data_IF_692882012839
#
_entry.id   IF_692882012839
#
_cell.length_a   1.000
_cell.length_b   1.000
_cell.length_c   1.000
_cell.angle_alpha   90.00
_cell.angle_beta   90.00
_cell.angle_gamma   90.00
#
_symmetry.space_group_name_H-M   'P 1'
#
loop_
_entity.id
_entity.type
_entity.pdbx_description
1 polymer ?
#
# COMPACT_ATOMS: atom_id res chain seq x y z
N UNK A 1 20.63 22.46 -6.01
CA UNK A 1 20.96 21.70 -5.32
C UNK A 1 21.74 20.33 -5.46
N UNK A 2 23.08 20.60 -5.00
CA UNK A 2 23.65 19.12 -5.43
C UNK A 2 23.15 18.00 -5.00
N UNK A 3 22.63 17.01 -5.49
CA UNK A 3 22.29 15.76 -4.81
C UNK A 3 22.06 15.13 -4.04
N UNK A 4 20.60 15.80 -2.74
CA UNK A 4 19.88 15.27 -1.71
C UNK A 4 19.65 14.24 -1.73
N UNK A 5 19.36 13.64 -0.57
CA UNK A 5 17.78 12.60 -0.35
C UNK A 5 17.20 12.90 1.22
N UNK A 6 16.54 12.96 0.78
CA UNK A 6 15.21 12.88 2.33
C UNK A 6 15.14 11.58 2.91
N UNK A 7 15.41 11.21 4.52
CA UNK A 7 15.24 10.13 5.55
C UNK A 7 14.28 10.23 5.70
N UNK A 8 12.82 9.53 5.99
CA UNK A 8 11.74 9.77 6.41
C UNK A 8 11.74 9.94 7.83
N UNK A 9 11.14 10.55 8.41
CA UNK A 9 11.71 10.13 10.13
C UNK A 9 10.17 10.05 11.12
N UNK A 10 8.97 9.79 9.92
CA UNK A 10 7.49 9.34 10.23
C UNK A 10 7.15 9.62 9.15
N UNK A 11 5.97 8.65 9.67
CA UNK A 11 4.85 8.21 8.06
C UNK A 11 4.72 9.47 7.55
N UNK A 12 4.33 9.60 6.21
CA UNK A 12 4.22 11.24 5.25
C UNK A 12 3.48 10.23 4.25
N UNK A 13 2.27 10.65 4.01
CA UNK A 13 1.94 10.86 2.35
C UNK A 13 2.74 10.93 1.08
N UNK A 14 2.72 10.24 0.47
CA UNK A 14 3.63 10.53 -1.13
C UNK A 14 2.55 10.90 -2.27
N UNK A 15 2.25 11.81 -2.51
CA UNK A 15 1.38 12.62 -3.46
C UNK A 15 1.99 12.63 -5.21
N UNK A 16 1.04 12.47 -5.70
CA UNK A 16 1.49 12.72 -6.69
C UNK A 16 1.02 14.18 -7.88
N UNK A 17 0.46 15.25 -6.78
CA UNK A 17 0.51 16.83 -7.17
C UNK A 17 1.74 17.02 -5.59
N UNK A 18 2.05 18.10 -6.26
CA UNK A 18 2.40 18.86 -5.11
C UNK A 18 1.95 19.69 -4.26
N UNK A 19 0.22 20.08 -4.79
CA UNK A 19 -0.83 20.79 -3.91
C UNK A 19 -1.31 20.03 -2.40
N UNK A 20 -0.93 19.43 -1.77
CA UNK A 20 -1.21 18.80 -0.84
C UNK A 20 -2.34 19.65 0.00
N UNK A 21 -1.92 20.94 0.13
CA UNK A 21 -3.32 21.82 0.28
C UNK A 21 -4.74 21.69 -0.23
N UNK A 22 -4.78 21.40 -1.31
CA UNK A 22 -5.93 21.03 -1.95
C UNK A 22 -6.44 19.77 -1.81
N UNK A 23 -5.59 18.42 -1.39
CA UNK A 23 -5.79 17.28 -1.09
C UNK A 23 -6.81 17.38 0.34
N UNK A 24 -5.56 17.82 1.32
CA UNK A 24 -6.40 18.13 2.59
C UNK A 24 -7.04 19.54 2.89
N UNK A 25 -8.21 19.50 2.76
CA UNK A 25 -8.92 20.76 2.51
C UNK A 25 -9.94 21.10 1.28
N UNK A 26 -9.98 20.54 0.01
CA UNK A 26 -10.62 20.57 -1.00
C UNK A 26 -11.15 22.06 -1.18
N UNK A 27 -12.07 22.02 -1.27
CA UNK A 27 -12.76 23.47 -2.21
C UNK A 27 -13.10 24.31 -1.11
N UNK A 28 -13.07 23.66 0.35
CA UNK A 28 -13.98 24.13 1.64
C UNK A 28 -13.15 24.29 2.85
N UNK A 29 -11.95 23.68 2.31
CA UNK A 29 -10.91 23.77 3.20
C UNK A 29 -11.26 22.73 5.10
N UNK A 30 -12.59 21.86 4.60
CA UNK A 30 -12.62 21.19 5.03
C UNK A 30 -13.36 19.79 4.71
N UNK A 31 -12.58 19.54 3.56
CA UNK A 31 -12.89 17.69 2.87
C UNK A 31 -11.99 17.83 2.48
N UNK A 32 -12.35 16.02 2.12
CA UNK A 32 -10.59 15.49 1.59
C UNK A 32 -11.14 15.92 -0.12
N UNK A 33 -10.09 16.11 -1.37
CA UNK A 33 -10.28 15.84 -2.76
C UNK A 33 -10.53 14.50 -2.67
N UNK A 34 -11.71 13.78 -2.80
CA UNK A 34 -11.98 12.21 -3.42
C UNK A 34 -12.80 12.48 -4.67
N UNK A 35 -12.55 11.30 -5.17
CA UNK A 35 -13.46 11.14 -6.80
C UNK A 35 -14.93 10.07 -5.99
N UNK A 36 -15.24 10.04 -7.05
CA UNK A 36 -16.85 9.74 -7.59
C UNK A 36 -17.03 8.03 -6.00
N UNK A 37 -15.97 7.89 -5.85
CA UNK A 37 -15.60 6.26 -4.98
C UNK A 37 -15.08 6.37 -3.67
N UNK A 38 -15.16 8.07 -3.32
CA UNK A 38 -14.44 8.48 -2.28
C UNK A 38 -12.99 8.19 -2.24
N UNK A 39 -12.43 8.02 -3.51
CA UNK A 39 -10.74 7.82 -3.20
C UNK A 39 -10.23 9.22 -3.53
N UNK A 40 -8.76 9.38 -2.63
CA UNK A 40 -7.81 10.02 -2.90
C UNK A 40 -6.84 9.96 -3.52
N UNK A 41 -7.14 10.56 -4.83
CA UNK A 41 -6.74 10.15 -6.18
C UNK A 41 -5.22 10.08 -6.62
N UNK A 42 -5.23 11.61 -5.62
CA UNK A 42 -3.78 11.86 -5.58
C UNK A 42 -3.01 10.99 -4.50
N UNK A 43 -3.15 10.09 -3.73
CA UNK A 43 -2.61 9.56 -2.63
C UNK A 43 -2.20 8.30 -3.76
N UNK A 44 -0.84 8.32 -3.50
CA UNK A 44 0.26 7.09 -4.30
C UNK A 44 0.21 6.17 -3.44
N UNK A 45 1.27 6.73 -2.35
CA UNK A 45 1.29 5.63 -0.91
C UNK A 45 1.76 6.07 0.66
N UNK A 46 1.65 5.97 1.38
CA UNK A 46 2.20 6.20 2.93
C UNK A 46 3.99 6.07 2.80
N UNK A 47 4.43 6.63 2.77
CA UNK A 47 6.40 6.47 2.97
C UNK A 47 6.56 5.88 4.69
N UNK A 48 6.48 5.15 5.02
CA UNK A 48 6.99 4.17 6.12
C UNK A 48 8.09 5.54 6.76
N UNK A 49 8.46 5.55 8.07
CA UNK A 49 9.93 5.58 8.77
C UNK A 49 11.14 5.16 8.03
N UNK A 50 12.07 5.76 7.91
CA UNK A 50 13.65 5.37 7.65
C UNK A 50 13.17 4.81 5.56
N UNK A 51 12.98 5.11 5.21
CA UNK A 51 12.83 5.06 3.85
C UNK A 51 13.07 6.35 3.26
N UNK A 52 13.93 5.94 1.78
CA UNK A 52 14.96 7.11 1.32
C UNK A 52 14.28 7.90 0.00
N UNK A 53 13.99 9.06 -0.47
CA UNK A 53 13.67 9.61 -1.49
C UNK A 53 14.95 10.19 -2.11
N UNK A 54 15.06 10.13 -3.31
CA UNK A 54 16.03 11.25 -4.19
C UNK A 54 15.52 12.54 -4.22
N UNK A 55 16.09 13.60 -3.45
CA UNK A 55 15.46 14.62 -3.96
C UNK A 55 15.41 15.34 -5.72
N UNK A 56 14.79 15.86 -6.45
CA UNK A 56 14.78 15.52 -7.99
C UNK A 56 14.68 17.12 -8.01
N UNK A 57 13.71 18.50 -7.01
CA UNK A 57 13.51 19.56 -7.28
C UNK A 57 12.44 20.40 -6.05
N UNK A 58 12.61 21.46 -5.88
CA UNK A 58 11.93 21.92 -4.97
C UNK A 58 10.59 22.60 -5.47
N UNK A 59 9.36 22.79 -5.09
CA UNK A 59 8.31 23.15 -5.55
C UNK A 59 8.15 24.44 -5.33
N UNK A 60 7.24 25.60 -5.54
CA UNK A 60 6.69 26.51 -5.20
C UNK A 60 6.38 26.24 -3.85
N UNK A 61 5.50 25.71 -3.29
CA UNK A 61 5.41 25.50 -2.52
C UNK A 61 6.86 25.15 -1.05
N UNK A 62 6.42 25.63 -0.14
CA UNK A 62 7.88 25.65 0.78
C UNK A 62 8.45 24.66 0.84
N UNK A 63 7.65 23.71 1.62
CA UNK A 63 7.67 22.61 1.82
C UNK A 63 7.59 21.24 1.45
N UNK A 64 7.02 21.15 -0.44
CA UNK A 64 6.84 20.65 -1.38
C UNK A 64 7.83 20.29 -1.96
N UNK A 65 8.36 19.01 -2.02
CA UNK A 65 9.46 18.48 -2.87
C UNK A 65 9.14 17.41 -3.84
N UNK A 66 9.72 17.57 -5.36
CA UNK A 66 9.12 16.20 -5.77
C UNK A 66 10.59 15.53 -5.78
N UNK A 67 10.15 14.29 -5.74
CA UNK A 67 10.99 13.12 -5.49
C UNK A 67 10.88 11.89 -6.41
N UNK A 68 11.87 11.09 -6.78
CA UNK A 68 12.08 9.85 -7.05
C UNK A 68 12.28 8.75 -5.81
N UNK A 69 11.96 7.70 -6.75
CA UNK A 69 11.84 6.10 -5.11
C UNK A 69 12.35 5.23 -6.28
N UNK A 70 13.27 4.32 -5.71
CA UNK A 70 14.13 3.19 -6.13
C UNK A 70 12.97 1.90 -6.16
N UNK A 71 11.90 1.82 -5.69
CA UNK A 71 10.63 0.64 -5.66
C UNK A 71 9.49 0.74 -6.24
N UNK A 72 9.37 2.17 -6.10
CA UNK A 72 8.25 2.88 -6.56
C UNK A 72 8.10 3.73 -7.76
N UNK A 73 7.89 3.16 -9.18
CA UNK A 73 7.98 3.95 -10.46
C UNK A 73 6.73 4.71 -10.54
N UNK A 74 7.12 6.05 -10.52
CA UNK A 74 5.94 6.95 -10.97
C UNK A 74 6.82 7.95 -11.07
N UNK A 75 6.26 9.21 -12.02
CA UNK A 75 7.17 10.62 -12.34
C UNK A 75 6.07 11.49 -11.69
N UNK A 76 5.58 11.51 -11.17
CA UNK A 76 4.95 12.84 -10.23
C UNK A 76 4.83 12.15 -8.53
N UNK A 77 5.86 12.27 -8.10
CA UNK A 77 6.28 11.76 -5.96
C UNK A 77 6.39 12.83 -5.93
N UNK A 78 5.61 13.25 -4.80
CA UNK A 78 6.00 14.75 -4.15
C UNK A 78 5.77 14.61 -2.72
N UNK A 79 6.44 14.92 -1.81
CA UNK A 79 6.85 14.44 -0.24
C UNK A 79 6.57 15.90 0.70
N UNK A 80 6.15 16.24 2.12
CA UNK A 80 6.63 16.98 2.62
C UNK A 80 7.69 17.02 3.42
N UNK A 81 8.75 17.91 3.49
CA UNK A 81 9.93 18.05 3.98
C UNK A 81 9.75 18.06 5.36
N UNK A 82 8.64 18.57 6.02
CA UNK A 82 8.26 19.00 7.50
C UNK A 82 8.13 17.31 8.28
N UNK A 83 8.22 16.02 7.18
CA UNK A 83 7.97 14.50 7.97
C UNK A 83 9.31 14.06 7.81
N UNK A 84 10.61 14.62 7.60
CA UNK A 84 11.47 14.03 6.50
C UNK A 84 12.65 14.80 7.42
N UNK A 85 14.15 14.23 7.02
CA UNK A 85 15.37 14.65 7.39
C UNK A 85 16.31 14.63 5.82
N UNK A 86 16.89 15.90 5.82
CA UNK A 86 18.06 15.59 4.88
C UNK A 86 19.40 14.46 4.89
N UNK A 87 19.36 14.10 3.92
CA UNK A 87 20.82 13.05 4.34
C UNK A 87 21.26 12.98 3.00
N UNK A 88 22.79 12.49 3.18
CA UNK A 88 23.50 12.60 1.90
C UNK A 88 23.54 11.00 1.66
N UNK A 89 23.17 10.41 1.80
CA UNK A 89 23.46 8.64 1.39
C UNK A 89 22.60 7.90 1.36
N UNK A 90 22.43 7.61 0.07
CA UNK A 90 21.15 6.33 -0.29
C UNK A 90 21.97 5.33 0.28
N UNK A 91 22.64 4.79 0.95
CA UNK A 91 22.87 3.82 1.78
C UNK A 91 22.17 3.22 2.14
N UNK A 92 20.94 3.47 2.37
CA UNK A 92 20.01 2.75 3.58
C UNK A 92 19.00 2.43 2.56
N UNK A 93 18.99 2.77 1.23
CA UNK A 93 17.88 1.93 0.70
C UNK A 93 18.05 1.28 0.52
N UNK A 94 17.48 -0.11 0.90
CA UNK A 94 16.70 -1.60 0.67
C UNK A 94 18.07 -2.25 1.63
N UNK A 95 17.60 -2.47 2.73
CA UNK A 95 18.18 -3.59 4.15
C UNK A 95 17.38 -5.10 2.57
N UNK A 96 18.10 -6.09 3.62
CA UNK A 96 17.05 -7.75 3.02
C UNK A 96 16.05 -6.95 4.15
N UNK A 97 14.50 -8.03 3.85
CA UNK A 97 13.93 -8.22 4.67
C UNK A 97 14.29 -8.87 6.17
N UNK A 98 14.36 -8.35 7.32
CA UNK A 98 14.94 -8.88 8.07
C UNK A 98 13.56 -9.99 9.09
N UNK A 99 12.57 -9.83 8.92
CA UNK A 99 11.22 -10.28 9.09
C UNK A 99 11.00 -11.60 9.27
N UNK A 100 10.88 -12.64 10.03
CA UNK A 100 10.20 -13.86 9.89
C UNK A 100 9.14 -14.03 9.22
N UNK A 101 8.99 -15.11 8.64
CA UNK A 101 7.22 -15.34 8.45
C UNK A 101 6.40 -14.88 9.03
N UNK A 102 6.82 -15.77 10.06
CA UNK A 102 5.85 -16.00 11.55
C UNK A 102 5.57 -14.16 11.95
N UNK A 103 6.54 -13.42 11.94
CA UNK A 103 6.21 -12.03 12.25
C UNK A 103 5.36 -11.14 11.41
N UNK A 104 5.62 -11.75 10.38
CA UNK A 104 4.96 -11.37 8.98
C UNK A 104 3.47 -11.39 9.38
N UNK A 105 3.16 -12.61 9.46
CA UNK A 105 1.52 -13.20 9.48
C UNK A 105 1.21 -12.59 11.01
N UNK A 106 1.79 -12.82 11.92
CA UNK A 106 1.07 -12.01 13.27
C UNK A 106 0.90 -10.35 13.26
N UNK A 107 1.73 -9.63 11.90
CA UNK A 107 1.22 -7.82 12.04
C UNK A 107 0.17 -7.68 10.92
N UNK A 108 0.34 -8.94 10.10
CA UNK A 108 -0.77 -9.14 9.04
C UNK A 108 -2.19 -9.42 9.97
N UNK A 109 -2.24 -10.44 10.67
CA UNK A 109 -3.68 -10.72 12.02
C UNK A 109 -3.90 -9.49 12.57
N UNK A 110 -2.81 -8.57 13.17
CA UNK A 110 -3.10 -7.48 13.78
C UNK A 110 -4.12 -6.33 13.27
N UNK A 111 -3.98 -6.71 11.98
CA UNK A 111 -4.80 -5.42 11.36
C UNK A 111 -5.89 -5.82 10.80
N UNK A 112 -6.44 -7.17 11.55
CA UNK A 112 -8.04 -7.71 11.14
C UNK A 112 -9.21 -6.47 11.58
N UNK A 113 -9.91 -6.09 11.17
CA UNK A 113 -11.19 -4.99 11.17
C UNK A 113 -10.48 -3.51 10.81
N UNK A 114 -9.64 -3.26 10.74
CA UNK A 114 -8.53 -2.31 9.78
C UNK A 114 -9.31 -1.49 8.74
N UNK A 115 -9.50 -0.17 8.74
CA UNK A 115 -10.39 0.15 7.27
C UNK A 115 -9.63 0.19 6.06
N UNK A 116 -10.44 -0.05 4.97
CA UNK A 116 -10.21 0.34 3.88
C UNK A 116 -9.74 1.75 3.15
N UNK A 117 -8.73 2.02 2.80
CA UNK A 117 -8.20 3.32 2.50
C UNK A 117 -7.20 3.15 1.11
N UNK A 118 -8.22 3.77 -0.04
CA UNK A 118 -7.18 4.49 -1.37
C UNK A 118 -6.08 3.87 -1.10
N UNK A 119 -4.58 3.55 -1.34
CA UNK A 119 -3.44 4.32 -1.83
C UNK A 119 -2.71 4.38 0.00
N UNK A 120 -3.33 4.10 0.83
CA UNK A 120 -3.10 4.02 1.92
C UNK A 120 -2.52 2.61 2.61
N UNK A 121 -1.59 3.22 3.69
CA UNK A 121 -0.68 1.73 3.77
C UNK A 121 -0.08 2.09 5.33
N UNK A 122 -0.99 2.61 6.12
CA UNK A 122 -0.54 2.51 7.41
C UNK A 122 -1.91 2.79 8.40
N UNK A 123 -2.12 1.81 9.01
CA UNK A 123 -3.20 1.44 9.84
C UNK A 123 -3.62 2.55 11.17
N UNK A 124 -2.08 2.56 11.46
CA UNK A 124 -2.50 3.54 12.36
C UNK A 124 -2.73 5.73 12.25
N UNK A 125 -2.54 5.45 11.10
CA UNK A 125 -2.81 6.83 10.53
C UNK A 125 -1.56 8.27 11.25
N UNK A 126 -1.93 8.79 10.24
CA UNK A 126 -0.37 9.93 10.72
C UNK A 126 -1.32 10.86 10.94
N UNK A 127 -0.95 11.16 12.45
CA UNK A 127 -1.24 12.45 13.46
C UNK A 127 -1.00 13.96 12.92
N UNK A 128 0.50 13.74 12.63
CA UNK A 128 0.84 15.11 11.97
C UNK A 128 0.12 15.61 10.98
N UNK A 129 -0.53 15.26 9.86
CA UNK A 129 -1.44 15.68 9.26
C UNK A 129 -2.41 16.98 9.56
N UNK A 130 -2.99 16.36 11.01
CA UNK A 130 -3.56 17.38 11.80
C UNK A 130 -2.80 18.75 12.10
N UNK A 131 -2.06 18.77 11.91
CA UNK A 131 -1.19 19.68 12.32
C UNK A 131 -0.52 20.50 11.40
N UNK A 132 -0.12 19.63 10.01
CA UNK A 132 0.66 20.59 8.84
C UNK A 132 -0.59 20.66 7.92
N UNK A 133 -1.71 20.38 8.35
CA UNK A 133 -3.08 20.65 7.15
C UNK A 133 -4.58 20.16 7.77
N UNK A 134 -4.21 21.08 9.15
CA UNK A 134 -5.63 21.24 9.99
C UNK A 134 -6.59 21.37 8.98
N UNK A 135 -7.80 21.05 9.51
CA UNK A 135 -9.41 21.11 8.91
C UNK A 135 -9.83 22.60 9.58
N UNK A 136 -10.56 23.27 9.16
CA UNK A 136 -11.68 24.61 9.37
C UNK A 136 -12.22 24.30 10.24
N UNK A 137 -13.23 23.05 10.89
CA UNK A 137 -13.82 22.73 11.60
C UNK A 137 -13.54 20.94 11.70
N UNK A 138 -14.41 21.23 13.12
CA UNK A 138 -14.32 20.01 13.74
C UNK A 138 -14.89 18.71 12.45
N UNK A 139 -13.91 17.48 12.49
CA UNK A 139 -14.46 16.33 11.52
C UNK A 139 -15.43 15.14 12.63
N UNK A 140 -16.02 14.62 11.55
CA UNK A 140 -16.85 13.13 12.36
C UNK A 140 -15.54 12.18 12.37
N UNK A 141 -15.80 11.13 13.00
CA UNK A 141 -14.70 10.37 13.25
C UNK A 141 -14.42 9.20 11.66
N UNK A 142 -15.40 9.41 10.55
CA UNK A 142 -15.01 8.62 9.44
C UNK A 142 -14.21 9.38 8.59
N UNK A 143 -14.60 10.96 8.39
CA UNK A 143 -13.62 11.94 7.87
C UNK A 143 -12.29 12.14 8.50
N UNK A 144 -12.02 12.15 9.99
CA UNK A 144 -11.44 12.23 10.51
C UNK A 144 -10.42 10.79 10.11
N UNK A 145 -10.57 9.67 10.29
CA UNK A 145 -9.71 8.03 9.66
C UNK A 145 -9.31 8.77 8.58
N UNK A 146 -10.37 9.52 7.57
CA UNK A 146 -9.65 9.37 6.21
C UNK A 146 -8.13 10.75 5.95
N UNK A 147 -8.73 11.45 6.64
CA UNK A 147 -8.11 12.70 7.06
C UNK A 147 -6.49 12.83 7.37
N UNK A 148 -6.39 11.17 8.36
CA UNK A 148 -5.17 10.91 8.99
C UNK A 148 -5.05 9.88 8.23
N UNK A 149 -5.16 8.82 6.67
CA UNK A 149 -5.09 8.09 6.07
C UNK A 149 -5.22 6.91 6.95
N UNK A 150 -5.84 6.99 7.82
CA UNK A 150 -6.07 5.92 8.94
C UNK A 150 -6.20 4.51 7.84
N UNK A 151 -5.48 3.56 7.66
CA UNK A 151 -5.90 2.40 7.14
C UNK A 151 -4.75 1.76 6.08
N UNK A 152 -5.30 0.83 5.17
CA UNK A 152 -4.65 0.50 4.12
C UNK A 152 -5.47 -0.18 2.96
N UNK A 153 -5.28 -0.10 2.32
CA UNK A 153 -5.91 -0.91 0.88
C UNK A 153 -4.89 -2.19 0.91
N UNK A 154 -5.51 -3.18 -0.50
CA UNK A 154 -5.81 -4.06 -0.94
C UNK A 154 -3.41 -4.88 -0.72
N UNK A 155 -2.79 -4.11 -1.44
CA UNK A 155 -1.60 -4.03 -1.11
C UNK A 155 -0.52 -3.65 -0.21
N UNK A 156 -1.31 -2.74 0.52
CA UNK A 156 -0.87 -1.81 1.83
C UNK A 156 -0.98 -2.48 2.76
N UNK A 157 -1.34 -3.32 2.66
CA UNK A 157 -1.56 -4.20 4.40
C UNK A 157 -0.06 -4.97 4.23
N UNK A 158 0.18 -5.77 2.95
CA UNK A 158 1.01 -6.45 2.92
C UNK A 158 2.24 -5.38 3.05
N UNK A 159 2.04 -4.18 2.67
CA UNK A 159 3.46 -3.51 2.35
C UNK A 159 3.83 -3.02 4.24
N UNK A 160 2.64 -2.70 4.63
CA UNK A 160 2.79 -2.37 5.99
C UNK A 160 3.48 -3.21 6.64
N UNK A 161 2.87 -4.72 6.59
CA UNK A 161 3.38 -5.58 7.63
C UNK A 161 4.59 -6.21 7.37
N UNK A 162 5.30 -6.04 6.10
CA UNK A 162 6.47 -5.91 6.05
C UNK A 162 7.50 -5.25 6.15
N UNK A 163 7.48 -3.75 6.40
CA UNK A 163 7.92 -2.99 6.21
C UNK A 163 8.31 -2.11 4.93
N UNK A 164 7.95 -2.31 3.84
CA UNK A 164 7.38 -1.48 2.55
C UNK A 164 8.93 -2.60 1.86
N UNK A 165 9.28 -4.38 2.61
CA UNK A 165 9.88 -5.04 1.43
C UNK A 165 8.93 -5.69 0.69
N UNK A 166 7.82 -5.44 0.09
CA UNK A 166 7.08 -5.98 -1.21
C UNK A 166 7.04 -4.85 -1.81
N UNK A 167 6.67 -5.03 -3.29
CA UNK A 167 6.10 -4.37 -4.08
C UNK A 167 4.73 -3.45 -3.21
N UNK A 168 4.74 -1.85 -3.52
CA UNK A 168 3.63 -1.26 -3.39
C UNK A 168 2.21 -1.50 -3.85
N UNK A 169 2.42 -1.82 -5.46
CA UNK A 169 1.23 -1.51 -6.02
C UNK A 169 1.27 -3.02 -7.00
N UNK A 170 -0.42 -3.40 -7.06
CA UNK A 170 -0.64 -5.19 -7.96
C UNK A 170 -0.07 -5.20 -8.84
N UNK A 171 0.24 -3.82 -9.53
CA UNK A 171 0.93 -4.48 -10.99
C UNK A 171 2.51 -5.38 -11.06
N UNK A 172 2.83 -4.58 -10.30
CA UNK A 172 5.05 -4.94 -9.52
C UNK A 172 4.66 -6.81 -8.91
N UNK A 173 3.66 -6.77 -8.17
CA UNK A 173 3.08 -8.02 -7.63
C UNK A 173 2.55 -9.19 -8.85
N UNK A 174 2.63 -8.71 -9.54
CA UNK A 174 2.05 -9.79 -10.82
C UNK A 174 3.24 -10.72 -11.18
N UNK A 175 4.12 -9.92 -11.07
CA UNK A 175 5.63 -10.42 -11.63
C UNK A 175 6.67 -10.30 -10.48
N UNK A 176 6.25 -10.43 -9.21
CA UNK A 176 7.16 -10.81 -7.70
C UNK A 176 7.38 -11.75 -7.51
N UNK A 177 8.56 -12.20 -7.81
CA UNK A 177 9.32 -13.39 -7.10
C UNK A 177 9.13 -14.98 -7.96
N UNK A 178 8.52 -15.93 -7.48
CA UNK A 178 8.74 -16.93 -8.28
C UNK A 178 7.35 -17.27 -8.23
N UNK A 179 7.11 -17.60 -9.62
CA UNK A 179 5.51 -18.37 -9.62
C UNK A 179 5.08 -19.69 -9.26
N UNK A 180 3.65 -19.77 -8.47
CA UNK A 180 3.53 -21.00 -8.02
C UNK A 180 2.58 -21.19 -8.78
N UNK A 181 3.27 -22.81 -9.88
CA UNK A 181 2.15 -23.64 -10.82
C UNK A 181 0.79 -23.81 -10.66
N UNK A 182 -0.13 -23.23 -10.87
CA UNK A 182 -1.71 -23.52 -10.72
C UNK A 182 -2.63 -23.58 -11.78
N UNK A 183 -2.07 -23.61 -13.25
CA UNK A 183 -2.94 -23.36 -14.39
C UNK A 183 -3.22 -24.92 -14.63
N UNK A 184 -4.57 -25.12 -15.02
CA UNK A 184 -5.09 -25.96 -15.35
C UNK A 184 -5.60 -26.85 -13.54
N UNK A 185 -5.13 -26.53 -12.58
CA UNK A 185 -5.78 -26.49 -11.52
C UNK A 185 -7.16 -26.83 -10.80
N UNK A 186 -7.86 -27.46 -10.34
CA UNK A 186 -9.03 -27.40 -9.37
C UNK A 186 -8.82 -26.17 -8.12
N UNK A 187 -9.75 -25.68 -7.76
CA UNK A 187 -9.74 -24.96 -6.57
C UNK A 187 -9.34 -25.71 -5.46
N UNK A 188 -9.74 -27.15 -5.01
CA UNK A 188 -9.06 -28.09 -4.11
C UNK A 188 -7.50 -28.17 -4.42
N UNK A 189 -7.00 -28.45 -5.80
CA UNK A 189 -5.72 -28.66 -6.13
C UNK A 189 -4.86 -27.05 -5.43
N UNK A 190 -5.59 -25.51 -6.31
CA UNK A 190 -4.77 -24.88 -5.53
C UNK A 190 -4.28 -24.66 -4.44
N UNK A 191 -5.77 -24.99 -3.43
CA UNK A 191 -5.94 -24.58 -1.42
C UNK A 191 -4.71 -25.53 -1.43
N UNK A 192 -4.50 -26.88 -1.57
CA UNK A 192 -3.41 -27.55 -1.16
C UNK A 192 -2.05 -27.22 -1.38
N UNK A 193 -1.83 -26.55 -2.44
CA UNK A 193 -0.55 -25.99 -3.04
C UNK A 193 -0.01 -24.83 -2.32
N UNK A 194 -1.22 -24.06 -2.06
CA UNK A 194 -0.69 -22.60 -1.06
C UNK A 194 0.46 -22.99 -0.37
N UNK A 195 1.14 -22.18 -0.02
CA UNK A 195 2.24 -22.05 1.20
C UNK A 195 1.81 -20.19 2.01
N UNK A 196 1.73 -20.63 3.38
CA UNK A 196 1.94 -19.01 3.97
C UNK A 196 2.70 -18.11 3.60
N UNK A 197 1.90 -16.69 3.33
CA UNK A 197 2.58 -15.47 2.75
C UNK A 197 2.80 -15.98 0.87
N UNK A 198 1.97 -16.66 0.59
CA UNK A 198 1.51 -16.58 -0.81
C UNK A 198 1.14 -15.40 -1.25
N UNK A 199 0.86 -15.28 -2.51
CA UNK A 199 0.50 -13.99 -2.61
C UNK A 199 -0.73 -14.64 -3.99
N UNK A 200 -2.13 -14.30 -3.65
CA UNK A 200 -2.78 -14.48 -5.02
C UNK A 200 -2.87 -12.99 -5.65
N UNK A 201 -2.35 -12.88 -7.25
CA UNK A 201 -2.49 -11.45 -7.21
C UNK A 201 -3.30 -11.09 -8.92
N UNK A 202 -4.27 -10.81 -8.81
CA UNK A 202 -5.09 -10.23 -10.04
C UNK A 202 -4.83 -8.46 -10.22
N UNK A 203 -4.97 -7.92 -11.39
CA UNK A 203 -5.01 -6.53 -12.08
C UNK A 203 -5.70 -5.77 -10.91
N UNK A 204 -6.90 -6.01 -10.28
CA UNK A 204 -7.05 -4.88 -9.05
C UNK A 204 -7.33 -5.48 -7.68
N UNK A 205 -6.40 -6.43 -7.32
CA UNK A 205 -6.11 -6.37 -5.93
C UNK A 205 -5.18 -7.52 -5.61
N UNK A 206 -5.16 -8.13 -4.20
CA UNK A 206 -4.01 -9.16 -3.87
C UNK A 206 -4.92 -10.07 -2.63
N UNK A 207 -4.99 -11.05 -2.51
CA UNK A 207 -5.15 -12.16 -1.19
C UNK A 207 -3.80 -12.62 -1.18
N UNK A 208 -3.78 -12.63 0.59
CA UNK A 208 -2.58 -13.30 1.13
C UNK A 208 -2.58 -14.54 2.06
N UNK A 209 -2.16 -15.14 1.59
CA UNK A 209 -2.64 -16.91 2.40
C UNK A 209 -1.48 -16.86 3.60
N UNK A 210 -2.56 -17.14 4.78
CA UNK A 210 -2.43 -17.19 6.16
C UNK A 210 -1.49 -17.93 6.46
N UNK A 211 -2.03 -19.26 6.03
CA UNK A 211 -2.12 -20.68 6.53
C UNK A 211 -2.70 -21.50 5.46
N UNK A 212 -2.84 -23.00 5.74
CA UNK A 212 -3.82 -23.86 4.95
C UNK A 212 -5.22 -23.80 4.57
N UNK A 213 -6.21 -22.90 5.96
CA UNK A 213 -7.43 -22.63 5.93
C UNK A 213 -7.87 -21.49 5.61
N UNK A 214 -6.54 -20.44 5.45
CA UNK A 214 -7.24 -18.59 5.64
C UNK A 214 -6.35 -18.00 4.96
N UNK A 215 -6.75 -17.03 4.44
CA UNK A 215 -6.51 -15.58 3.57
C UNK A 215 -6.59 -14.39 4.63
N UNK A 216 -5.70 -13.59 4.14
CA UNK A 216 -6.38 -12.61 4.67
C UNK A 216 -6.48 -11.53 3.52
N UNK A 217 -7.11 -10.10 3.33
CA UNK A 217 -6.91 -9.10 2.38
C UNK A 217 -7.38 -7.98 3.11
N UNK A 218 -7.37 -6.95 2.63
CA UNK A 218 -8.13 -5.19 2.86
C UNK A 218 -9.35 -5.55 1.34
N UNK A 219 -10.64 -5.42 1.72
CA UNK A 219 -11.47 -5.06 0.52
C UNK A 219 -11.90 -3.87 0.81
N UNK A 220 -12.42 -3.24 -0.67
CA UNK A 220 -13.36 -1.77 -0.64
C UNK A 220 -14.35 -2.43 -0.05
N UNK A 221 -15.15 -1.18 0.86
CA UNK A 221 -16.32 -0.90 1.81
C UNK A 221 -16.39 -2.71 3.10
N UNK A 222 -14.96 -3.43 3.33
CA UNK A 222 -14.83 -4.42 4.27
C UNK A 222 -13.77 -4.12 5.28
N UNK A 223 -12.74 -3.57 4.66
CA UNK A 223 -11.31 -3.29 5.54
C UNK A 223 -10.75 -4.56 5.24
N UNK A 224 -9.82 -4.96 6.34
CA UNK A 224 -9.24 -5.94 6.51
C UNK A 224 -9.70 -7.48 7.16
N UNK A 225 -9.86 -8.61 6.39
CA UNK A 225 -11.36 -9.58 6.37
C UNK A 225 -10.14 -10.89 6.17
N UNK A 226 -10.28 -11.64 7.34
CA UNK A 226 -10.51 -13.08 7.27
C UNK A 226 -10.84 -13.78 6.41
N UNK A 227 -10.51 -14.88 5.77
CA UNK A 227 -11.52 -15.71 4.39
C UNK A 227 -11.28 -17.17 4.43
N UNK A 228 -11.89 -18.16 4.82
CA UNK A 228 -11.49 -19.56 4.16
C UNK A 228 -10.60 -19.68 2.57
N UNK A 229 -9.77 -20.16 2.52
CA UNK A 229 -9.11 -19.95 1.33
C UNK A 229 -9.97 -20.50 0.17
N UNK A 230 -10.19 -21.55 0.14
CA UNK A 230 -11.18 -22.34 -1.09
C UNK A 230 -12.27 -21.59 -0.91
N UNK A 231 -13.37 -20.63 -0.01
CA UNK A 231 -14.18 -20.43 0.01
C UNK A 231 -14.13 -18.64 -1.52
N UNK A 232 -12.49 -18.01 -0.70
CA UNK A 232 -12.35 -16.92 -1.26
C UNK A 232 -11.87 -17.00 -2.80
N UNK A 233 -11.13 -18.76 -3.21
CA UNK A 233 -10.46 -18.92 -4.42
C UNK A 233 -11.99 -18.95 -5.63
N UNK A 234 -13.07 -19.95 -4.73
CA UNK A 234 -14.58 -19.98 -5.35
C UNK A 234 -14.92 -18.85 -5.91
N UNK A 235 -15.05 -17.49 -5.03
CA UNK A 235 -14.77 -16.05 -5.70
C UNK A 235 -14.57 -15.70 -6.43
N UNK A 236 -13.13 -15.80 -6.54
CA UNK A 236 -12.09 -15.28 -7.53
C UNK A 236 -11.94 -16.04 -9.02
N UNK A 237 -12.61 -17.73 -8.93
CA UNK A 237 -12.89 -18.63 -10.18
C UNK A 237 -13.86 -18.01 -10.58
N UNK A 238 -15.02 -17.52 -10.36
CA UNK A 238 -16.15 -17.16 -11.21
C UNK A 238 -15.90 -15.79 -11.95
N UNK A 239 -14.34 -15.13 -12.33
CA UNK A 239 -14.14 -14.13 -12.52
C UNK A 239 -13.04 -14.05 -13.22
N UNK A 240 -12.03 -14.85 -12.80
CA UNK A 240 -10.44 -14.93 -13.02
C UNK A 240 -10.13 -16.22 -13.52
N UNK A 241 -9.28 -16.59 -14.16
CA UNK A 241 -8.37 -17.95 -14.27
C UNK A 241 -6.83 -17.68 -14.10
N UNK A 242 -7.21 -19.24 -13.52
CA UNK A 242 -5.62 -19.42 -13.04
C UNK A 242 -4.45 -19.54 -14.08
N UNK A 243 -3.71 -18.74 -13.76
CA UNK A 243 -2.78 -19.05 -14.75
C UNK A 243 -1.08 -19.17 -14.22
N UNK A 244 0.28 -19.72 -14.91
CA UNK A 244 1.02 -19.39 -14.42
C UNK A 244 1.55 -17.91 -14.35
N UNK A 245 1.64 -17.26 -15.54
CA UNK A 245 2.03 -16.36 -16.09
C UNK A 245 0.60 -15.30 -16.06
N UNK A 246 1.11 -14.38 -16.03
CA UNK A 246 -0.49 -13.33 -15.79
C UNK A 246 -0.10 -12.44 -17.57
N UNK A 247 -1.64 -13.00 -18.01
CA UNK A 247 -1.68 -12.10 -19.63
C UNK A 247 -2.64 -11.13 -19.72
N UNK A 248 -3.76 -11.47 -19.30
CA UNK A 248 -4.95 -10.93 -19.32
C UNK A 248 -5.72 -10.40 -18.17
N UNK A 249 -6.35 -9.29 -17.88
CA UNK A 249 -7.16 -9.16 -16.76
C UNK A 249 -7.94 -9.93 -16.59
N UNK A 250 -8.31 -11.02 -17.14
CA UNK A 250 -9.34 -11.98 -16.43
C UNK A 250 -8.08 -13.26 -15.88
N UNK A 251 -6.61 -13.14 -15.33
CA UNK A 251 -5.84 -14.14 -14.90
C UNK A 251 -5.78 -13.95 -13.91
N UNK A 252 -5.70 -14.45 -12.63
CA UNK A 252 -4.93 -14.66 -11.51
C UNK A 252 -3.58 -15.48 -11.75
N UNK A 253 -2.34 -15.27 -10.80
CA UNK A 253 -1.47 -15.80 -10.87
C UNK A 253 -1.14 -15.68 -8.97
N UNK A 254 -0.31 -16.59 -8.32
CA UNK A 254 0.27 -17.12 -7.35
C UNK A 254 1.61 -17.12 -7.24
N UNK A 255 2.14 -15.78 -6.41
CA UNK A 255 3.56 -15.75 -6.30
C UNK A 255 4.12 -16.06 -4.48
N UNK A 256 5.48 -16.53 -4.74
CA UNK A 256 6.01 -17.16 -3.13
C UNK A 256 7.17 -16.03 -3.78
N UNK A 257 7.35 -15.69 -2.15
CA UNK A 257 8.62 -14.53 -1.57
C UNK A 257 9.71 -15.13 -0.53
N UNK A 258 9.22 -16.28 -0.25
CA UNK A 258 9.37 -16.17 1.02
C UNK A 258 9.83 -17.90 1.02
#
# INVERSE_FOLDING_TARGET
MKNGYFKVIKETPILNTDNFRSIFGGENKNSLKEDKKGHIRALEFVALKDMIFKIEKKTPFPYIYKISSTFYKSENLYIDSRFTIPTRSSADINSKCILSPKKIIKRLISHLGEKYIWGANFSKGIKDLIKYYPPSKGLDNNLLDKWLLKGVDCSGILFEATNGFTPRNTKELLNFKEPVFIENLSIKQISKKVKPLDIIVFKSHIVIVLDENYSIESRENFGVIKTPIAKRLAEIHKTKKPKNLYQSSQDYVIRRWL
#
